data_IF_047254411072
#
_entry.id   IF_047254411072
#
_cell.length_a   1.000
_cell.length_b   1.000
_cell.length_c   1.000
_cell.angle_alpha   90.00
_cell.angle_beta   90.00
_cell.angle_gamma   90.00
#
_symmetry.space_group_name_H-M   'P 1'
#
loop_
_entity.id
_entity.type
_entity.pdbx_description
1 polymer ?
#
# COMPACT_ATOMS: atom_id res chain seq x y z
N UNK A 1 31.13 -11.15 3.99
CA UNK A 1 30.23 -11.34 5.14
C UNK A 1 29.42 -10.20 5.56
N UNK A 2 28.23 -11.50 5.96
CA UNK A 2 26.52 -11.23 6.12
C UNK A 2 26.87 -10.34 7.11
N UNK A 3 25.86 -9.28 6.95
CA UNK A 3 24.98 -8.08 8.11
C UNK A 3 23.99 -8.94 8.66
N UNK A 4 23.70 -8.63 9.66
CA UNK A 4 22.18 -9.48 10.30
C UNK A 4 21.83 -8.40 10.51
N UNK A 5 20.30 -7.64 10.12
CA UNK A 5 19.49 -6.97 10.39
C UNK A 5 18.31 -7.43 10.87
N UNK A 6 18.83 -6.47 12.44
CA UNK A 6 17.94 -6.82 13.61
C UNK A 6 16.61 -5.90 13.64
N UNK A 7 15.71 -6.29 14.51
CA UNK A 7 14.47 -5.77 14.65
C UNK A 7 15.08 -4.19 15.41
N UNK A 8 15.06 -3.10 14.70
CA UNK A 8 15.44 -2.05 15.90
C UNK A 8 14.53 -1.62 16.95
N UNK A 9 15.29 -0.98 18.08
CA UNK A 9 13.67 -0.22 18.94
C UNK A 9 13.82 1.27 18.62
N UNK A 10 12.37 1.05 18.09
CA UNK A 10 12.34 2.62 17.39
C UNK A 10 11.37 3.54 18.77
N UNK A 11 11.38 2.75 19.70
CA UNK A 11 10.86 3.31 21.68
C UNK A 11 11.54 2.78 22.50
N UNK A 12 12.01 3.39 23.73
CA UNK A 12 12.58 3.11 24.70
C UNK A 12 11.96 2.10 25.79
N UNK A 13 10.73 1.77 25.27
CA UNK A 13 9.73 0.99 26.28
C UNK A 13 9.09 -0.08 25.01
N UNK A 14 10.17 0.16 24.00
CA UNK A 14 9.94 -1.47 22.99
C UNK A 14 10.12 -2.64 22.84
N UNK A 15 9.23 -3.70 23.53
CA UNK A 15 10.14 -5.32 23.08
C UNK A 15 9.37 -5.78 21.84
N UNK A 16 8.38 -5.06 21.26
CA UNK A 16 7.91 -6.15 19.95
C UNK A 16 7.56 -4.90 19.30
N UNK A 17 7.62 -5.40 17.80
CA UNK A 17 6.82 -4.44 17.00
C UNK A 17 6.25 -5.37 15.57
N UNK A 18 5.54 -4.79 14.69
CA UNK A 18 5.02 -5.46 13.50
C UNK A 18 5.45 -4.97 12.65
N UNK A 19 6.20 -5.65 11.53
CA UNK A 19 6.55 -5.26 10.47
C UNK A 19 5.20 -5.24 9.19
N UNK A 20 4.97 -4.14 9.40
CA UNK A 20 3.96 -3.89 8.41
C UNK A 20 3.96 -3.91 6.78
N UNK A 21 4.96 -3.25 6.30
CA UNK A 21 5.26 -3.60 4.86
C UNK A 21 7.15 -3.25 4.96
N UNK A 22 7.58 -4.38 3.80
CA UNK A 22 8.79 -4.19 3.26
C UNK A 22 8.71 -3.02 1.89
N UNK A 23 9.76 -2.12 1.99
CA UNK A 23 9.96 -1.54 0.69
C UNK A 23 10.85 -1.81 -0.53
N UNK A 24 11.67 -1.99 0.46
CA UNK A 24 12.98 -3.15 -0.13
C UNK A 24 12.60 -4.53 -0.51
N UNK A 25 13.28 -5.35 -1.26
CA UNK A 25 13.27 -7.06 -1.99
C UNK A 25 14.63 -7.26 -2.03
N UNK A 26 14.52 -8.79 -1.45
CA UNK A 26 15.84 -9.84 -2.22
C UNK A 26 16.45 -9.99 -3.17
N UNK A 27 17.52 -9.00 -3.23
CA UNK A 27 18.63 -8.82 -4.16
C UNK A 27 18.55 -6.85 -4.52
N UNK A 28 18.03 -6.61 -3.72
CA UNK A 28 18.47 -4.93 -3.69
C UNK A 28 19.49 -4.18 -3.07
N UNK A 29 19.49 -3.25 -3.53
CA UNK A 29 20.72 -2.22 -2.52
C UNK A 29 20.41 -1.58 -2.22
N UNK A 30 20.74 -1.30 -0.61
CA UNK A 30 20.24 -0.37 0.08
C UNK A 30 21.41 0.33 0.99
N UNK A 31 21.28 1.74 1.29
CA UNK A 31 22.63 2.54 1.37
C UNK A 31 21.85 2.36 2.99
N UNK A 32 22.73 3.32 4.15
CA UNK A 32 22.72 4.09 5.53
C UNK A 32 21.95 5.11 5.02
N UNK A 33 20.18 4.79 5.91
CA UNK A 33 19.82 6.36 5.76
C UNK A 33 18.14 5.87 5.02
N UNK A 34 18.47 4.31 3.98
CA UNK A 34 17.30 4.63 3.11
C UNK A 34 16.33 3.51 3.67
N UNK A 35 15.33 3.67 3.12
CA UNK A 35 14.03 3.35 3.88
C UNK A 35 14.00 1.77 3.83
N UNK A 36 14.26 0.68 4.50
CA UNK A 36 13.95 -0.74 4.26
C UNK A 36 12.21 -1.29 4.63
N UNK A 37 11.47 -0.87 5.46
CA UNK A 37 10.60 -0.95 6.08
C UNK A 37 9.18 -0.17 6.83
N UNK A 38 8.18 -0.32 6.50
CA UNK A 38 7.31 0.36 8.22
C UNK A 38 7.17 -0.50 9.09
N UNK A 39 7.46 -0.03 9.77
CA UNK A 39 7.11 -1.09 11.41
C UNK A 39 6.03 -0.38 11.76
N UNK A 40 4.94 -1.35 12.01
CA UNK A 40 3.40 -0.74 13.18
C UNK A 40 4.11 -1.13 14.46
N UNK A 41 3.42 -0.31 15.65
CA UNK A 41 3.72 -0.46 16.59
C UNK A 41 2.40 -0.28 17.29
N UNK A 42 2.08 -0.26 18.43
CA UNK A 42 1.11 0.41 19.54
C UNK A 42 0.86 1.66 19.65
N UNK A 43 1.78 2.93 19.02
CA UNK A 43 1.68 4.15 19.78
C UNK A 43 1.63 4.56 17.91
N UNK A 44 2.44 4.14 16.95
CA UNK A 44 2.39 4.91 15.71
C UNK A 44 3.27 3.64 14.88
N UNK A 45 3.24 3.69 13.58
CA UNK A 45 3.76 3.38 12.11
C UNK A 45 5.15 4.11 12.10
N UNK A 46 6.27 3.73 11.84
CA UNK A 46 7.64 4.24 11.88
C UNK A 46 8.12 3.50 10.53
N UNK A 47 9.08 4.34 10.25
CA UNK A 47 9.49 4.20 9.06
C UNK A 47 11.43 3.34 9.44
N UNK A 48 11.64 2.46 9.02
CA UNK A 48 12.83 1.70 9.64
C UNK A 48 13.93 2.39 8.08
N UNK A 49 15.10 2.53 8.67
CA UNK A 49 15.98 3.44 7.63
C UNK A 49 17.24 1.90 7.95
N UNK A 50 18.34 1.49 6.98
CA UNK A 50 19.01 0.82 6.79
C UNK A 50 19.60 1.48 7.92
N UNK A 51 20.68 0.80 8.60
CA UNK A 51 21.49 0.97 9.81
C UNK A 51 23.37 0.98 8.88
N UNK A 52 23.13 -0.05 7.74
CA UNK A 52 24.48 -0.22 6.97
C UNK A 52 24.13 -0.55 6.18
N UNK A 53 25.18 -0.44 4.59
CA UNK A 53 24.71 -0.37 3.47
C UNK A 53 25.34 -1.79 2.68
N UNK A 54 24.20 -2.76 2.02
CA UNK A 54 24.52 -3.84 1.38
C UNK A 54 23.66 -4.05 0.46
N UNK A 55 23.31 -5.37 -0.26
CA UNK A 55 22.56 -6.18 -0.64
C UNK A 55 21.73 -7.06 0.12
N UNK A 56 20.24 -7.47 0.10
CA UNK A 56 19.70 -7.83 0.74
C UNK A 56 19.54 -9.04 0.47
N UNK A 57 19.92 -9.76 0.76
CA UNK A 57 20.17 -11.41 0.66
C UNK A 57 19.06 -12.19 0.85
N UNK A 58 18.68 -11.84 2.06
CA UNK A 58 17.15 -12.82 2.25
C UNK A 58 16.61 -11.72 3.60
N UNK A 59 14.83 -12.19 2.88
CA UNK A 59 14.14 -11.51 4.28
C UNK A 59 13.78 -12.75 4.87
N UNK A 60 13.95 -12.87 6.47
CA UNK A 60 13.74 -13.81 7.04
C UNK A 60 12.22 -13.35 7.99
N UNK A 61 11.63 -12.23 7.88
CA UNK A 61 10.83 -12.28 8.79
C UNK A 61 9.65 -11.45 7.52
N UNK A 62 9.03 -12.30 6.92
CA UNK A 62 7.45 -11.07 5.93
C UNK A 62 7.06 -9.85 6.29
N UNK A 63 6.62 -9.24 5.09
CA UNK A 63 6.03 -8.36 5.78
C UNK A 63 3.88 -8.72 6.27
N UNK A 64 3.61 -7.89 7.19
CA UNK A 64 2.11 -8.14 8.00
C UNK A 64 2.58 -9.31 9.01
N UNK A 65 4.46 -9.95 9.14
CA UNK A 65 4.31 -10.18 10.76
C UNK A 65 4.20 -9.59 12.04
N UNK A 66 3.50 -10.36 12.73
CA UNK A 66 3.08 -9.38 14.06
C UNK A 66 4.13 -9.57 15.30
N UNK A 67 4.29 -9.35 16.28
CA UNK A 67 5.01 -9.30 17.37
C UNK A 67 6.51 -9.73 17.04
N UNK A 68 7.13 -9.41 16.74
CA UNK A 68 8.60 -9.42 16.10
C UNK A 68 9.38 -8.48 17.12
N UNK A 69 10.12 -9.67 17.88
CA UNK A 69 11.18 -8.76 19.38
C UNK A 69 11.85 -8.12 18.66
N UNK A 70 12.33 -6.97 19.50
CA UNK A 70 13.63 -6.22 19.31
C UNK A 70 14.64 -6.97 19.29
N UNK A 71 16.03 -6.86 18.49
CA UNK A 71 16.86 -7.85 18.64
C UNK A 71 16.56 -9.33 17.24
N UNK A 72 15.92 -9.83 17.29
CA UNK A 72 15.42 -10.41 16.28
C UNK A 72 16.14 -10.07 15.16
N UNK A 73 16.53 -11.01 13.95
CA UNK A 73 17.08 -11.31 13.05
C UNK A 73 15.88 -11.22 11.87
N UNK A 74 15.63 -9.70 11.18
CA UNK A 74 14.73 -9.67 10.26
C UNK A 74 14.92 -10.09 8.55
N UNK A 75 16.26 -9.80 8.19
CA UNK A 75 17.18 -9.67 7.32
C UNK A 75 18.49 -9.88 7.10
N UNK A 76 18.93 -10.71 6.33
CA UNK A 76 20.60 -10.62 6.17
C UNK A 76 20.92 -9.23 4.88
N UNK A 77 21.64 -8.91 4.81
CA UNK A 77 21.98 -7.90 4.33
C UNK A 77 23.63 -8.83 3.37
N UNK A 78 24.31 -8.55 2.27
CA UNK A 78 25.86 -9.18 1.76
C UNK A 78 26.27 -8.19 1.93
N UNK A 79 27.46 -7.71 1.81
CA UNK A 79 28.50 -6.82 1.77
C UNK A 79 28.53 -6.54 0.28
N UNK A 80 29.18 -4.99 0.05
CA UNK A 80 28.82 -4.74 -1.28
C UNK A 80 29.84 -5.57 -2.26
N UNK A 81 28.89 -5.98 -3.46
CA UNK A 81 29.43 -7.05 -4.41
C UNK A 81 28.99 -8.50 -3.99
N UNK A 82 28.81 -9.10 -3.06
CA UNK A 82 27.91 -10.33 -2.68
C UNK A 82 26.54 -10.40 -3.42
N UNK A 83 26.46 -10.34 -4.93
CA UNK A 83 24.32 -10.42 -4.99
C UNK A 83 24.23 -11.43 -5.08
N UNK A 84 22.71 -11.69 -4.86
CA UNK A 84 21.84 -13.29 -5.01
C UNK A 84 21.55 -12.54 -6.33
N UNK A 85 22.07 -13.16 -7.54
CA UNK A 85 22.32 -13.03 -8.84
C UNK A 85 21.72 -11.37 -9.72
N UNK A 86 22.55 -11.02 -10.23
CA UNK A 86 22.50 -9.73 -10.70
C UNK A 86 20.94 -9.67 -12.06
N UNK A 87 19.78 -9.07 -11.26
CA UNK A 87 18.70 -8.24 -12.17
C UNK A 87 19.39 -7.33 -12.61
N UNK A 88 19.19 -7.06 -13.73
CA UNK A 88 20.12 -6.04 -14.34
C UNK A 88 19.22 -4.58 -14.55
N UNK A 89 20.65 -3.63 -14.03
CA UNK A 89 20.35 -2.28 -13.60
C UNK A 89 19.50 -1.75 -14.56
N UNK A 90 18.21 -0.89 -14.23
CA UNK A 90 18.07 -0.25 -14.30
C UNK A 90 18.25 1.66 -13.91
N UNK A 91 19.10 2.51 -14.67
CA UNK A 91 19.77 3.67 -13.85
C UNK A 91 18.80 4.06 -13.30
N UNK A 92 18.62 4.64 -12.25
CA UNK A 92 18.24 5.87 -11.34
C UNK A 92 18.74 7.21 -12.14
N UNK A 93 17.57 7.85 -12.23
CA UNK A 93 17.92 9.94 -12.34
C UNK A 93 17.89 9.99 -10.79
N UNK A 94 19.26 10.99 -11.12
CA UNK A 94 19.69 11.52 -9.72
C UNK A 94 18.71 12.60 -8.92
N UNK A 95 18.56 12.74 -8.20
CA UNK A 95 18.47 14.00 -7.31
C UNK A 95 18.99 15.36 -7.72
N UNK A 96 18.55 16.68 -8.24
CA UNK A 96 19.08 17.82 -8.04
C UNK A 96 18.04 18.67 -8.65
N UNK A 97 17.27 19.86 -7.44
CA UNK A 97 17.82 21.01 -7.16
C UNK A 97 17.06 21.94 -7.67
N UNK A 98 16.08 22.43 -6.73
CA UNK A 98 15.36 23.58 -7.49
C UNK A 98 16.08 24.84 -7.19
N UNK A 99 15.97 25.95 -8.54
CA UNK A 99 15.17 27.22 -7.97
C UNK A 99 14.24 27.90 -8.33
N UNK A 100 13.60 28.15 -7.39
CA UNK A 100 12.49 29.76 -7.43
C UNK A 100 12.30 30.51 -8.51
N UNK A 101 11.24 30.60 -8.83
CA UNK A 101 10.51 31.93 -8.78
C UNK A 101 10.67 32.92 -10.27
N UNK A 102 9.83 33.25 -10.76
CA UNK A 102 9.71 33.92 -11.73
C UNK A 102 7.95 34.69 -11.55
N UNK A 103 7.48 35.49 -11.26
CA UNK A 103 5.79 35.75 -11.19
C UNK A 103 5.99 36.89 -12.45
N UNK A 104 5.11 37.16 -13.25
CA UNK A 104 4.82 38.26 -13.76
C UNK A 104 4.01 37.59 -15.32
N UNK A 105 2.75 37.48 -14.89
CA UNK A 105 1.18 38.24 -15.62
C UNK A 105 1.53 39.31 -16.38
N UNK A 106 1.11 39.99 -17.21
CA UNK A 106 -0.60 40.19 -17.74
C UNK A 106 -1.34 40.41 -19.10
N UNK A 107 -2.59 40.06 -18.89
CA UNK A 107 -3.47 40.45 -19.91
C UNK A 107 -3.81 40.54 -21.07
N UNK A 108 -4.99 39.36 -21.83
CA UNK A 108 -5.63 40.23 -22.58
C UNK A 108 -6.99 39.51 -22.89
N UNK A 109 -8.36 39.51 -21.69
CA UNK A 109 -9.39 39.47 -22.51
C UNK A 109 -10.14 40.61 -23.21
N UNK A 110 -11.10 40.40 -24.47
CA UNK A 110 -12.35 40.37 -24.16
C UNK A 110 -13.26 39.20 -24.01
N UNK A 111 -14.68 39.63 -23.57
CA UNK A 111 -16.09 39.03 -23.59
C UNK A 111 -16.36 39.81 -24.91
N UNK A 112 -17.48 39.31 -25.18
CA UNK A 112 -18.69 39.66 -24.71
C UNK A 112 -19.92 38.99 -24.53
N UNK A 113 -20.65 39.08 -23.74
CA UNK A 113 -22.12 38.40 -23.31
C UNK A 113 -23.34 38.78 -24.46
N UNK A 114 -24.58 38.34 -24.14
CA UNK A 114 -24.96 38.92 -23.74
C UNK A 114 -26.20 37.82 -22.74
N UNK A 115 -26.65 38.96 -21.59
CA UNK A 115 -27.47 38.00 -20.40
C UNK A 115 -28.68 37.65 -20.65
N UNK A 116 -29.55 37.21 -19.71
CA UNK A 116 -30.88 37.23 -18.99
C UNK A 116 -31.75 36.54 -19.87
N UNK A 117 -32.79 36.12 -19.27
CA UNK A 117 -33.55 35.38 -17.95
C UNK A 117 -33.99 33.80 -17.68
N UNK A 118 -34.33 33.28 -16.65
CA UNK A 118 -34.71 33.50 -15.36
C UNK A 118 -34.72 32.42 -14.50
N UNK A 119 -34.31 33.02 -13.21
CA UNK A 119 -34.87 31.99 -11.94
C UNK A 119 -36.22 31.84 -11.76
N UNK A 120 -36.49 30.77 -11.17
CA UNK A 120 -36.25 30.55 -9.72
C UNK A 120 -36.02 29.38 -8.95
N UNK A 121 -34.71 29.47 -8.10
CA UNK A 121 -34.91 28.56 -6.78
C UNK A 121 -35.72 28.74 -5.78
N UNK A 122 -36.26 28.03 -5.21
CA UNK A 122 -35.82 26.90 -4.00
C UNK A 122 -36.73 25.94 -3.79
N UNK A 123 -36.35 24.74 -3.52
CA UNK A 123 -37.12 23.68 -3.00
C UNK A 123 -35.77 22.45 -2.76
N UNK A 124 -35.55 22.44 -1.53
CA UNK A 124 -34.71 21.17 -0.85
C UNK A 124 -35.20 19.56 -1.05
N UNK A 125 -34.39 18.77 -1.61
CA UNK A 125 -34.26 17.45 -1.40
C UNK A 125 -34.45 16.75 -2.50
N UNK A 126 -33.26 16.28 -2.90
CA UNK A 126 -33.14 14.40 -3.15
C UNK A 126 -31.60 14.11 -3.73
N UNK A 127 -31.30 13.15 -2.40
CA UNK A 127 -30.59 11.56 -2.51
C UNK A 127 -30.84 11.36 -4.01
N UNK A 128 -29.91 11.15 -4.84
CA UNK A 128 -30.24 10.25 -5.91
C UNK A 128 -30.58 8.78 -5.13
N UNK A 129 -31.60 8.46 -4.84
CA UNK A 129 -32.02 6.96 -4.44
C UNK A 129 -32.01 6.19 -5.81
N UNK A 130 -31.23 5.55 -6.69
CA UNK A 130 -31.27 4.30 -7.57
C UNK A 130 -30.20 3.47 -7.30
N UNK A 131 -29.99 2.53 -7.41
CA UNK A 131 -30.94 1.57 -7.50
C UNK A 131 -30.95 0.08 -6.95
N UNK A 132 -32.50 -0.59 -6.90
CA UNK A 132 -32.49 -2.25 -6.75
C UNK A 132 -32.11 -3.10 -5.78
N UNK A 133 -33.23 -3.13 -5.12
CA UNK A 133 -32.87 -4.69 -4.12
C UNK A 133 -32.72 -6.13 -4.68
N UNK A 134 -31.82 -6.39 -5.30
CA UNK A 134 -31.53 -7.45 -5.86
C UNK A 134 -30.24 -7.76 -7.14
N UNK A 135 -29.66 -8.51 -6.94
CA UNK A 135 -28.29 -9.02 -7.75
C UNK A 135 -26.70 -8.14 -7.69
N UNK A 136 -26.91 -7.36 -6.72
CA UNK A 136 -25.53 -6.57 -6.62
C UNK A 136 -25.00 -7.30 -5.70
N UNK A 137 -24.10 -7.80 -5.89
CA UNK A 137 -23.38 -8.74 -5.19
C UNK A 137 -22.20 -7.65 -4.00
N UNK A 138 -22.56 -7.65 -2.89
CA UNK A 138 -22.00 -6.71 -1.67
C UNK A 138 -20.61 -7.93 -1.27
N UNK A 139 -19.85 -7.35 -2.03
CA UNK A 139 -18.28 -7.73 -2.03
C UNK A 139 -17.34 -7.06 -1.42
N UNK A 140 -16.33 -7.13 -0.12
CA UNK A 140 -15.46 -6.50 0.12
C UNK A 140 -14.65 -6.06 -1.22
N UNK A 141 -13.49 -4.74 -1.54
CA UNK A 141 -12.91 -4.93 -2.62
C UNK A 141 -11.86 -6.15 -2.28
N UNK A 142 -11.16 -6.33 -1.56
CA UNK A 142 -9.98 -7.94 -1.33
C UNK A 142 -10.75 -9.28 -1.39
N UNK A 143 -12.44 -9.60 -1.42
CA UNK A 143 -13.28 -10.57 -1.44
C UNK A 143 -13.46 -10.51 -2.87
N UNK A 144 -13.38 -9.62 -3.59
CA UNK A 144 -13.44 -9.47 -5.12
C UNK A 144 -12.28 -9.82 -5.57
N UNK A 145 -11.10 -9.17 -5.31
CA UNK A 145 -9.67 -9.33 -5.72
C UNK A 145 -9.44 -11.19 -5.80
N UNK A 146 -9.51 -10.97 -4.86
CA UNK A 146 -9.29 -13.30 -4.39
C UNK A 146 -9.92 -13.64 -5.22
N UNK A 147 -11.23 -13.61 -5.49
CA UNK A 147 -12.87 -14.45 -6.38
C UNK A 147 -12.43 -14.32 -7.79
N UNK A 148 -12.01 -13.01 -8.35
CA UNK A 148 -11.19 -12.96 -9.32
C UNK A 148 -9.70 -13.73 -9.70
N UNK A 149 -9.07 -13.86 -8.89
CA UNK A 149 -7.81 -14.47 -9.21
C UNK A 149 -8.03 -16.03 -8.75
N UNK A 150 -8.97 -16.70 -8.11
CA UNK A 150 -9.01 -17.67 -7.58
C UNK A 150 -10.26 -18.50 -8.51
N UNK A 151 -10.81 -17.74 -9.50
CA UNK A 151 -12.04 -18.61 -9.99
C UNK A 151 -13.06 -18.45 -9.64
N UNK A 152 -13.61 -17.92 -8.53
CA UNK A 152 -14.50 -18.17 -7.26
C UNK A 152 -15.82 -17.14 -7.68
N UNK A 153 -17.09 -17.61 -8.09
CA UNK A 153 -18.34 -17.04 -8.31
C UNK A 153 -18.83 -16.48 -6.99
N UNK A 154 -18.92 -14.91 -7.07
CA UNK A 154 -19.18 -14.77 -5.89
C UNK A 154 -20.99 -14.34 -5.41
N UNK A 155 -21.47 -14.96 -6.79
CA UNK A 155 -22.87 -15.03 -6.53
C UNK A 155 -23.75 -16.26 -5.42
N UNK A 156 -22.52 -17.14 -5.51
CA UNK A 156 -22.97 -18.49 -4.86
C UNK A 156 -22.25 -18.11 -3.21
N UNK A 157 -21.56 -17.14 -2.86
CA UNK A 157 -20.75 -17.14 -1.47
C UNK A 157 -21.37 -16.27 -0.60
N UNK A 158 -21.94 -16.83 0.39
CA UNK A 158 -22.77 -16.55 1.25
C UNK A 158 -21.25 -15.30 2.16
N UNK A 159 -21.94 -14.29 2.38
CA UNK A 159 -21.40 -13.05 2.62
C UNK A 159 -21.36 -13.22 4.54
N UNK A 160 -19.87 -12.71 5.34
CA UNK A 160 -20.50 -13.23 6.52
C UNK A 160 -20.19 -11.31 7.27
N UNK A 161 -19.65 -10.50 6.32
CA UNK A 161 -19.41 -9.42 6.56
C UNK A 161 -20.88 -8.60 7.25
N UNK A 162 -20.26 -7.31 7.99
CA UNK A 162 -21.19 -6.29 7.93
C UNK A 162 -22.50 -5.94 7.07
N UNK A 163 -23.66 -5.79 7.23
CA UNK A 163 -24.61 -6.21 6.32
C UNK A 163 -24.70 -7.28 5.13
N UNK A 164 -24.26 -8.23 5.34
CA UNK A 164 -23.94 -9.32 4.38
C UNK A 164 -23.23 -9.26 3.44
N UNK A 165 -21.79 -9.02 3.84
CA UNK A 165 -21.25 -8.20 2.69
C UNK A 165 -20.21 -9.91 2.67
N UNK A 166 -19.75 -9.99 1.86
CA UNK A 166 -18.70 -11.05 1.21
C UNK A 166 -17.15 -10.47 1.38
N UNK A 167 -16.31 -10.99 2.69
CA UNK A 167 -15.19 -10.75 3.16
C UNK A 167 -14.32 -11.83 2.61
N UNK A 168 -12.81 -11.38 2.89
CA UNK A 168 -11.84 -12.29 2.52
C UNK A 168 -11.95 -14.01 2.73
N UNK A 169 -12.33 -14.65 4.01
CA UNK A 169 -12.73 -15.42 4.65
C UNK A 169 -13.79 -16.07 4.07
N UNK A 170 -14.62 -15.74 3.81
CA UNK A 170 -16.30 -16.47 2.71
C UNK A 170 -15.52 -16.49 1.32
N UNK A 171 -14.15 -15.91 0.37
CA UNK A 171 -14.41 -16.56 -0.76
C UNK A 171 -12.71 -17.57 -0.47
N UNK A 172 -12.04 -17.73 0.33
CA UNK A 172 -11.31 -18.39 0.68
C UNK A 172 -12.09 -19.52 1.02
N UNK A 173 -12.76 -19.67 2.21
CA UNK A 173 -13.64 -20.69 2.40
C UNK A 173 -14.56 -21.38 1.09
N UNK A 174 -15.27 -20.67 0.11
CA UNK A 174 -16.02 -21.09 -1.13
C UNK A 174 -15.09 -21.52 -1.73
N UNK A 175 -15.40 -23.18 -1.95
CA UNK A 175 -15.12 -23.39 -2.98
C UNK A 175 -15.63 -23.86 -4.75
N UNK A 176 -14.17 -23.38 -5.33
CA UNK A 176 -14.57 -22.64 -6.99
C UNK A 176 -15.49 -23.65 -7.41
N UNK A 177 -16.43 -23.01 -7.55
CA UNK A 177 -17.95 -23.13 -8.16
C UNK A 177 -17.77 -23.34 -9.73
N UNK A 178 -17.67 -24.87 -9.73
CA UNK A 178 -17.57 -25.30 -11.53
C UNK A 178 -19.15 -24.90 -12.12
N UNK A 179 -18.50 -23.79 -12.97
CA UNK A 179 -19.53 -23.25 -14.16
C UNK A 179 -20.16 -24.21 -14.91
N UNK A 180 -21.74 -24.57 -14.56
CA UNK A 180 -22.04 -25.43 -15.60
C UNK A 180 -22.87 -24.71 -16.90
#
# INVERSE_FOLDING_TARGET
MTIEVKMPALSPTMEQGTLAKWLVKEGDTVVSGDILAEIETDKATMEFEAVDEGTILSIAVPEGTEDVKVGTVIATLGAEGETAAPAPKAPAPKVADEPAAKAAEPVAAPAPAPAAEARPAPARAAVPKAAEKGDRIVASPLARRIAEQTGIDLAGVQGSGPNGRIVKADVVDAKPGTAV
#
